data_IF_007394941548
#
_entry.id   IF_007394941548
#
_cell.length_a   1.000
_cell.length_b   1.000
_cell.length_c   1.000
_cell.angle_alpha   90.00
_cell.angle_beta   90.00
_cell.angle_gamma   90.00
#
_symmetry.space_group_name_H-M   'P 1'
#
loop_
_entity.id
_entity.type
_entity.pdbx_description
1 polymer ?
#
# COMPACT_ATOMS: atom_id res chain seq x y z
N UNK A 1 8.27 29.36 8.99
CA UNK A 1 8.94 28.70 7.69
C UNK A 1 7.23 27.54 7.35
N UNK A 2 7.33 27.33 5.99
CA UNK A 2 6.32 26.69 5.71
C UNK A 2 6.95 25.30 5.76
N UNK A 3 6.19 24.04 6.49
CA UNK A 3 6.23 22.63 6.79
C UNK A 3 6.92 22.23 5.16
N UNK A 4 7.77 21.25 4.79
CA UNK A 4 8.27 20.76 3.74
C UNK A 4 7.93 19.05 3.73
N UNK A 5 6.96 18.83 2.75
CA UNK A 5 6.86 17.18 2.46
C UNK A 5 7.79 16.42 1.60
N UNK A 6 8.79 17.35 0.50
CA UNK A 6 9.49 16.79 -0.47
C UNK A 6 10.63 16.17 0.27
N UNK A 7 11.07 14.96 0.07
CA UNK A 7 11.49 13.92 0.66
C UNK A 7 11.38 13.35 1.65
N UNK A 8 9.59 12.94 2.30
CA UNK A 8 8.87 12.57 3.30
C UNK A 8 8.37 11.67 2.39
N UNK A 9 8.21 10.11 3.41
CA UNK A 9 6.73 9.36 2.78
C UNK A 9 5.73 10.02 3.08
N UNK A 10 5.11 9.91 1.97
CA UNK A 10 3.81 10.42 2.21
C UNK A 10 2.48 9.41 2.12
N UNK A 11 1.65 9.06 3.30
CA UNK A 11 1.02 8.04 2.94
C UNK A 11 -0.69 8.82 3.15
N UNK A 12 -1.53 8.61 1.95
CA UNK A 12 -3.02 8.95 1.45
C UNK A 12 -3.46 7.78 2.25
N UNK A 13 -4.76 7.63 3.03
CA UNK A 13 -5.43 6.52 3.74
C UNK A 13 -6.65 7.28 3.52
N UNK A 14 -7.70 6.25 2.69
CA UNK A 14 -9.36 6.48 3.15
C UNK A 14 -9.59 6.17 4.52
N UNK A 15 -10.89 6.88 4.84
CA UNK A 15 -11.60 6.85 6.60
C UNK A 15 -11.95 5.39 6.50
N UNK A 16 -12.32 4.65 5.23
CA UNK A 16 -12.92 2.96 5.25
C UNK A 16 -11.67 1.97 5.69
N UNK A 17 -10.30 2.60 4.75
CA UNK A 17 -9.22 1.39 5.36
C UNK A 17 -8.94 1.73 6.20
N UNK A 18 -8.36 3.24 7.10
CA UNK A 18 -8.42 3.34 8.75
C UNK A 18 -9.20 2.80 9.25
N UNK A 19 -10.47 2.60 9.41
CA UNK A 19 -11.05 2.58 10.50
C UNK A 19 -12.19 1.42 9.41
N UNK A 20 -12.78 0.60 10.32
CA UNK A 20 -14.33 -0.48 10.21
C UNK A 20 -15.09 0.63 9.75
N UNK A 21 -15.73 0.37 8.81
CA UNK A 21 -16.90 1.40 8.26
C UNK A 21 -17.57 0.84 7.08
N UNK A 22 -17.68 -0.81 7.87
CA UNK A 22 -18.75 -1.02 6.96
C UNK A 22 -20.43 -1.15 6.99
N UNK A 23 -20.62 -0.91 7.84
CA UNK A 23 -22.11 -1.09 8.24
C UNK A 23 -22.08 0.56 7.53
N UNK A 24 -21.63 1.11 8.41
CA UNK A 24 -21.94 2.78 7.71
C UNK A 24 -22.09 2.84 6.15
N UNK A 25 -20.87 2.06 5.21
CA UNK A 25 -20.91 2.33 3.79
C UNK A 25 -22.34 0.74 3.11
N UNK A 26 -23.03 0.51 4.00
CA UNK A 26 -24.14 -0.33 3.84
C UNK A 26 -25.12 0.62 3.56
N UNK A 27 -25.33 1.86 4.36
CA UNK A 27 -26.06 2.81 5.08
C UNK A 27 -26.23 3.29 3.76
N UNK A 28 -24.86 3.90 3.67
CA UNK A 28 -24.73 4.60 2.27
C UNK A 28 -25.06 4.09 1.01
N UNK A 29 -24.92 2.67 0.51
CA UNK A 29 -25.50 1.68 -0.82
C UNK A 29 -26.93 1.80 -0.48
N UNK A 30 -27.55 1.39 0.44
CA UNK A 30 -29.22 0.94 0.32
C UNK A 30 -29.88 2.08 0.62
N UNK A 31 -29.75 3.39 1.50
CA UNK A 31 -30.21 4.27 2.02
C UNK A 31 -29.81 5.98 1.58
N UNK A 32 -28.71 5.89 0.99
CA UNK A 32 -28.29 7.28 0.58
C UNK A 32 -27.39 8.09 1.49
N UNK A 33 -26.96 9.21 0.84
CA UNK A 33 -26.11 9.82 1.79
C UNK A 33 -26.73 10.71 2.70
N UNK A 34 -28.51 11.18 2.70
CA UNK A 34 -28.89 11.58 3.98
C UNK A 34 -28.87 10.81 5.24
N UNK A 35 -28.78 9.24 4.97
CA UNK A 35 -29.20 8.35 5.79
C UNK A 35 -27.95 8.64 6.48
N UNK A 36 -26.95 8.24 5.70
CA UNK A 36 -25.33 8.09 6.21
C UNK A 36 -25.41 9.46 6.72
N UNK A 37 -25.52 10.22 6.58
CA UNK A 37 -24.86 11.99 7.48
C UNK A 37 -25.35 12.17 8.64
N UNK A 38 -26.87 11.44 8.12
CA UNK A 38 -27.47 11.39 9.95
C UNK A 38 -27.28 10.34 10.98
N UNK A 39 -26.52 9.26 9.90
CA UNK A 39 -25.90 8.27 11.32
C UNK A 39 -24.91 8.40 11.12
N UNK A 40 -23.49 9.04 10.77
CA UNK A 40 -22.59 9.74 10.94
C UNK A 40 -22.70 10.81 12.37
N UNK A 41 -23.54 11.44 12.72
CA UNK A 41 -23.97 12.82 13.37
C UNK A 41 -24.45 12.14 14.94
N UNK A 42 -25.45 11.41 14.77
CA UNK A 42 -26.18 10.38 15.67
C UNK A 42 -25.07 9.58 16.70
N UNK A 43 -23.86 9.06 15.92
CA UNK A 43 -22.54 7.93 16.30
C UNK A 43 -21.26 8.96 15.92
N UNK A 44 -21.29 10.38 16.36
CA UNK A 44 -20.10 11.01 16.15
C UNK A 44 -19.01 10.95 17.51
N UNK A 45 -19.97 10.43 18.48
CA UNK A 45 -19.16 10.28 19.98
C UNK A 45 -18.64 8.93 20.14
N UNK A 46 -19.43 7.68 19.48
CA UNK A 46 -18.99 6.57 19.26
C UNK A 46 -17.57 6.13 18.69
N UNK A 47 -17.02 5.87 19.56
CA UNK A 47 -15.36 4.93 19.29
C UNK A 47 -15.64 4.05 17.80
N UNK A 48 -14.70 4.15 16.62
CA UNK A 48 -14.60 3.48 15.56
C UNK A 48 -13.59 2.35 15.77
N UNK A 49 -14.47 0.91 15.08
CA UNK A 49 -13.18 -0.19 14.82
C UNK A 49 -12.25 -0.08 14.06
N UNK A 50 -10.90 -1.25 14.38
CA UNK A 50 -9.56 -0.82 13.79
C UNK A 50 -10.23 -1.10 12.48
N UNK A 51 -9.90 -0.57 11.21
CA UNK A 51 -10.08 -1.15 10.01
C UNK A 51 -8.35 -1.75 9.41
N UNK A 52 -8.45 -2.75 8.51
CA UNK A 52 -7.31 -3.26 7.98
C UNK A 52 -6.23 -2.79 8.26
N UNK A 53 -5.96 -1.07 7.48
CA UNK A 53 -4.56 -0.57 7.39
C UNK A 53 -4.44 0.32 8.93
N UNK A 54 -5.32 0.16 9.94
CA UNK A 54 -4.95 1.01 11.36
C UNK A 54 -3.76 0.63 11.56
N UNK A 55 -3.11 -0.46 11.58
CA UNK A 55 -2.09 -0.94 12.02
C UNK A 55 -0.96 -0.41 11.14
N UNK A 56 -1.08 -0.67 10.14
CA UNK A 56 0.10 -0.38 9.53
C UNK A 56 0.51 1.45 9.25
N UNK A 57 -0.84 2.11 9.41
CA UNK A 57 -0.40 3.61 9.81
C UNK A 57 0.03 3.88 10.91
N UNK A 58 -0.25 2.79 12.21
CA UNK A 58 0.22 2.95 14.02
C UNK A 58 1.52 2.92 13.83
N UNK A 59 2.26 1.66 13.07
CA UNK A 59 3.49 1.35 13.08
C UNK A 59 4.21 2.05 12.46
N UNK A 60 3.63 2.59 10.87
CA UNK A 60 4.65 3.96 10.00
C UNK A 60 4.96 4.80 10.80
N UNK A 61 3.97 5.33 11.56
CA UNK A 61 4.00 6.53 12.08
C UNK A 61 5.07 6.54 13.65
N UNK A 62 5.01 5.29 14.26
CA UNK A 62 5.94 5.43 15.22
C UNK A 62 7.55 5.60 14.78
N UNK A 63 7.32 5.59 13.22
CA UNK A 63 9.13 6.08 12.62
C UNK A 63 9.39 7.11 13.12
N UNK A 64 8.21 7.97 13.01
CA UNK A 64 8.59 9.26 13.84
C UNK A 64 9.16 9.73 14.46
N UNK A 65 9.13 8.85 15.91
CA UNK A 65 10.03 8.72 17.16
C UNK A 65 11.58 8.52 17.16
N UNK A 66 11.95 8.07 16.26
CA UNK A 66 13.54 8.03 15.56
C UNK A 66 14.32 8.87 15.28
N UNK A 67 13.78 10.30 15.00
CA UNK A 67 13.48 11.54 14.15
C UNK A 67 13.33 12.75 15.50
N UNK A 68 13.61 13.69 14.99
CA UNK A 68 13.31 15.03 16.18
C UNK A 68 12.22 15.54 15.35
N UNK A 69 11.43 16.29 16.07
CA UNK A 69 10.11 17.37 15.50
C UNK A 69 10.38 17.89 14.57
N UNK A 70 11.33 18.38 13.90
CA UNK A 70 11.13 18.99 12.94
C UNK A 70 12.06 18.40 11.55
N UNK A 71 12.48 17.03 11.79
CA UNK A 71 12.99 16.46 11.00
C UNK A 71 12.34 14.48 10.64
N UNK A 72 10.91 15.02 10.80
CA UNK A 72 9.80 13.78 10.66
C UNK A 72 10.30 13.29 8.78
N UNK A 73 10.07 11.95 8.84
CA UNK A 73 10.38 11.15 7.97
C UNK A 73 8.88 10.75 7.25
N UNK A 74 7.81 10.68 8.18
CA UNK A 74 6.91 10.15 7.31
C UNK A 74 5.60 10.82 8.18
N UNK A 75 4.74 11.27 6.64
CA UNK A 75 3.32 11.72 7.16
C UNK A 75 2.36 10.83 6.40
N UNK A 76 1.28 10.55 7.54
CA UNK A 76 0.48 10.27 7.15
C UNK A 76 -1.04 11.33 6.96
N UNK A 77 -1.87 11.24 5.70
CA UNK A 77 -3.01 12.38 5.53
C UNK A 77 -4.38 11.46 5.55
N UNK A 78 -5.04 12.25 6.14
CA UNK A 78 -7.05 11.07 6.27
C UNK A 78 -7.69 12.10 4.62
N UNK A 79 -7.78 11.11 3.48
CA UNK A 79 -8.52 11.59 2.58
C UNK A 79 -10.14 10.98 2.67
N UNK A 80 -11.04 11.65 2.11
CA UNK A 80 -12.24 11.08 2.46
C UNK A 80 -13.12 12.08 1.30
N UNK A 81 -14.16 11.08 0.64
CA UNK A 81 -14.95 12.24 -0.24
C UNK A 81 -15.94 12.52 0.75
N UNK A 82 -16.13 12.34 1.78
CA UNK A 82 -17.37 12.70 2.57
C UNK A 82 -17.33 14.23 3.02
N UNK A 83 -18.06 14.71 3.19
CA UNK A 83 -18.54 16.01 4.05
C UNK A 83 -17.76 16.25 5.02
N UNK A 84 -17.02 17.18 5.16
CA UNK A 84 -16.05 17.92 6.61
C UNK A 84 -17.16 17.74 7.78
N UNK A 85 -18.82 17.72 7.81
CA UNK A 85 -19.13 17.29 9.03
C UNK A 85 -19.54 15.94 9.72
N UNK A 86 -19.15 15.03 8.38
CA UNK A 86 -18.84 13.73 9.27
C UNK A 86 -17.22 13.25 9.49
N UNK A 87 -16.40 14.30 9.15
CA UNK A 87 -15.18 14.23 10.09
C UNK A 87 -14.83 14.02 11.61
N UNK A 88 -16.01 14.42 12.20
CA UNK A 88 -15.32 14.58 13.48
C UNK A 88 -15.24 13.48 14.42
N UNK A 89 -16.26 12.72 13.78
CA UNK A 89 -16.17 10.90 14.23
C UNK A 89 -15.01 10.77 14.46
N UNK A 90 -14.69 10.77 12.75
CA UNK A 90 -12.88 10.18 12.37
C UNK A 90 -12.22 10.98 13.11
N UNK A 91 -12.10 11.67 13.31
CA UNK A 91 -11.24 13.09 14.35
C UNK A 91 -11.24 12.29 15.49
N UNK A 92 -11.86 12.34 16.24
CA UNK A 92 -12.56 11.69 17.42
C UNK A 92 -11.89 10.55 17.78
N UNK A 93 -11.89 9.75 16.72
CA UNK A 93 -11.60 7.98 16.95
C UNK A 93 -9.50 8.36 16.88
N UNK A 94 -9.47 8.60 15.46
CA UNK A 94 -8.02 9.44 15.66
C UNK A 94 -7.40 9.75 16.95
N UNK A 95 -7.89 10.68 17.80
CA UNK A 95 -7.58 11.15 19.10
C UNK A 95 -7.34 10.38 19.93
N UNK A 96 -9.03 9.38 20.23
CA UNK A 96 -8.74 8.34 21.50
C UNK A 96 -7.88 7.16 21.16
N UNK A 97 -7.68 6.97 19.88
CA UNK A 97 -6.19 5.95 19.38
C UNK A 97 -4.73 6.52 19.57
N UNK A 98 -4.69 8.01 19.61
CA UNK A 98 -3.51 8.93 20.18
C UNK A 98 -2.71 8.70 18.36
N UNK A 99 -3.44 8.40 17.19
CA UNK A 99 -2.73 8.59 16.37
C UNK A 99 -1.66 9.81 16.00
N UNK A 100 -0.18 10.21 15.44
CA UNK A 100 -0.20 11.64 15.26
C UNK A 100 -0.56 11.61 13.83
N UNK A 101 -1.93 12.27 13.26
CA UNK A 101 -2.34 12.52 12.33
C UNK A 101 -3.07 13.33 12.51
N UNK A 102 -1.59 14.79 11.74
CA UNK A 102 -2.54 16.08 12.01
C UNK A 102 -2.93 16.77 10.49
N UNK A 103 -2.97 15.58 9.68
CA UNK A 103 -4.06 16.14 8.17
C UNK A 103 -4.48 15.98 7.62
N UNK A 104 -5.85 16.32 7.22
CA UNK A 104 -7.22 15.47 6.59
C UNK A 104 -7.29 16.54 5.34
N UNK A 105 -8.19 15.96 4.39
CA UNK A 105 -9.05 16.65 3.27
C UNK A 105 -10.47 15.86 3.27
N UNK A 106 -11.15 16.79 3.33
CA UNK A 106 -12.77 16.29 2.78
C UNK A 106 -13.24 16.57 1.92
N UNK A 107 -13.41 16.30 1.06
CA UNK A 107 -14.14 16.39 -0.60
C UNK A 107 -15.28 16.97 -1.14
N UNK A 108 -16.18 16.33 0.30
CA UNK A 108 -17.81 16.55 -0.06
C UNK A 108 -18.30 15.97 -1.49
N UNK A 109 -17.99 14.80 -1.86
CA UNK A 109 -18.27 13.49 -2.59
C UNK A 109 -17.36 14.06 -4.32
N UNK A 110 -16.46 15.23 -4.43
CA UNK A 110 -15.44 15.48 -5.19
C UNK A 110 -13.97 14.53 -5.09
N UNK A 111 -13.88 14.67 -6.56
CA UNK A 111 -12.83 13.39 -6.55
C UNK A 111 -11.52 13.98 -5.86
N UNK A 112 -11.34 12.80 -4.76
CA UNK A 112 -9.78 12.85 -3.93
C UNK A 112 -8.82 12.82 -5.01
N UNK A 113 -9.05 12.28 -6.29
CA UNK A 113 -7.02 12.00 -7.02
C UNK A 113 -6.75 13.45 -7.23
N UNK A 114 -7.32 14.59 -7.79
CA UNK A 114 -7.03 15.74 -7.92
C UNK A 114 -6.28 16.49 -6.85
N UNK A 115 -6.09 16.33 -5.64
CA UNK A 115 -5.51 16.53 -4.43
C UNK A 115 -4.22 15.74 -4.23
N UNK A 116 -4.12 14.41 -4.68
CA UNK A 116 -2.69 13.66 -4.18
C UNK A 116 -1.62 13.85 -4.56
N UNK A 117 -1.29 14.82 -5.82
CA UNK A 117 -0.34 15.37 -6.17
C UNK A 117 -0.08 16.66 -5.45
N UNK A 118 -0.83 17.27 -5.22
CA UNK A 118 -0.97 18.43 -4.20
C UNK A 118 0.02 18.23 -2.95
N UNK A 119 -0.67 17.31 -2.54
CA UNK A 119 -0.22 16.75 -0.87
C UNK A 119 1.08 16.02 -1.38
N UNK A 120 1.53 15.76 -2.25
CA UNK A 120 2.98 15.13 -2.50
C UNK A 120 2.97 13.35 -1.84
N UNK A 121 1.76 12.98 -2.61
CA UNK A 121 1.10 11.10 -1.66
C UNK A 121 2.17 10.73 -2.89
N UNK A 122 2.87 9.57 -1.93
CA UNK A 122 3.81 8.31 -2.30
C UNK A 122 2.66 7.07 -2.61
N UNK A 123 2.02 6.73 -1.83
CA UNK A 123 0.86 5.76 -1.72
C UNK A 123 -0.35 6.52 -0.91
N UNK A 124 -1.29 5.94 -2.13
CA UNK A 124 -2.80 5.92 -1.03
C UNK A 124 -3.13 4.54 -1.34
N UNK A 125 -3.89 4.44 -0.09
CA UNK A 125 -4.53 2.88 0.31
C UNK A 125 -6.25 3.33 0.32
N UNK A 126 -7.25 2.72 -0.05
CA UNK A 126 -8.36 3.15 -0.30
C UNK A 126 -8.97 1.51 -0.39
N UNK A 127 -10.35 1.55 0.38
CA UNK A 127 -11.44 0.39 0.46
C UNK A 127 -12.18 0.37 -1.16
N UNK A 128 -12.10 1.52 -1.76
CA UNK A 128 -12.91 1.91 -2.83
C UNK A 128 -12.09 1.81 -4.35
N UNK A 129 -12.30 1.16 -5.19
CA UNK A 129 -11.55 0.82 -6.53
C UNK A 129 -11.22 2.01 -7.52
N UNK A 130 -12.64 2.95 -7.21
CA UNK A 130 -12.76 3.92 -8.08
C UNK A 130 -11.89 4.99 -7.81
N UNK A 131 -11.22 5.05 -6.56
CA UNK A 131 -10.56 5.62 -5.54
C UNK A 131 -9.33 5.39 -6.33
N UNK A 132 -8.98 3.85 -6.24
CA UNK A 132 -7.68 3.62 -6.46
C UNK A 132 -7.35 3.97 -8.06
N UNK A 133 -8.02 3.46 -9.01
CA UNK A 133 -8.25 3.72 -10.30
C UNK A 133 -7.93 5.35 -10.42
N UNK A 134 -8.97 5.99 -10.07
CA UNK A 134 -8.34 7.35 -10.14
C UNK A 134 -7.48 7.93 -9.44
N UNK A 135 -6.37 7.42 -8.83
CA UNK A 135 -5.20 7.75 -7.80
C UNK A 135 -4.37 7.26 -8.96
N UNK A 136 -4.41 6.31 -9.74
CA UNK A 136 -3.34 5.42 -11.02
C UNK A 136 -3.51 6.04 -11.87
N UNK A 137 -4.69 6.70 -12.56
CA UNK A 137 -4.70 7.37 -13.63
C UNK A 137 -3.67 9.12 -13.41
N UNK A 138 -3.53 9.46 -12.53
CA UNK A 138 -3.28 11.07 -11.97
C UNK A 138 -1.80 10.18 -11.34
N UNK A 139 -1.16 9.17 -11.90
CA UNK A 139 0.04 8.93 -11.69
C UNK A 139 0.80 8.48 -10.25
N UNK A 140 -0.01 8.41 -9.55
CA UNK A 140 0.07 8.21 -7.82
C UNK A 140 -0.10 6.97 -7.56
N UNK A 141 0.83 5.97 -6.64
CA UNK A 141 0.46 5.10 -6.85
C UNK A 141 -0.17 4.25 -5.33
N UNK A 142 -1.36 3.16 -6.15
CA UNK A 142 -2.48 3.40 -4.85
C UNK A 142 -2.81 1.74 -4.90
N UNK A 143 -3.25 1.56 -3.87
CA UNK A 143 -3.96 -0.23 -4.38
C UNK A 143 -5.36 -0.05 -3.00
N UNK A 144 -5.71 -1.12 -3.34
CA UNK A 144 -6.76 -1.40 -2.66
C UNK A 144 -6.53 -2.26 -1.49
N UNK A 145 -7.52 -1.60 -0.87
CA UNK A 145 -7.02 -2.40 0.56
C UNK A 145 -8.28 -3.51 0.99
N UNK A 146 -7.90 -4.67 1.07
CA UNK A 146 -8.73 -5.81 1.15
C UNK A 146 -9.12 -5.66 3.16
N UNK A 147 -10.33 -6.25 2.89
CA UNK A 147 -10.92 -7.18 4.74
C UNK A 147 -9.86 -7.97 5.26
N UNK A 148 -9.52 -7.60 6.14
CA UNK A 148 -8.49 -8.71 7.06
C UNK A 148 -9.97 -8.91 8.29
N UNK A 149 -8.88 -9.84 9.25
CA UNK A 149 -9.53 -9.93 10.21
C UNK A 149 -8.38 -9.42 11.26
N UNK A 150 -9.25 -8.84 12.49
CA UNK A 150 -8.40 -8.35 12.98
C UNK A 150 -7.66 -9.04 13.99
N UNK A 151 -7.57 -10.65 13.62
CA UNK A 151 -6.70 -11.04 14.97
C UNK A 151 -5.89 -11.94 14.14
N UNK A 152 -5.42 -11.40 12.94
CA UNK A 152 -4.68 -11.56 12.14
C UNK A 152 -3.33 -11.27 12.92
N UNK A 153 -2.74 -11.73 13.98
CA UNK A 153 -1.47 -11.48 14.58
C UNK A 153 -0.24 -11.61 13.79
N UNK A 154 0.23 -10.73 13.60
CA UNK A 154 1.55 -10.33 13.12
C UNK A 154 2.87 -9.75 13.80
N UNK A 155 4.01 -10.34 13.55
CA UNK A 155 5.09 -9.83 14.82
C UNK A 155 4.63 -9.04 15.75
N UNK A 156 5.36 -9.27 16.67
CA UNK A 156 5.35 -8.79 18.22
C UNK A 156 6.47 -7.45 18.16
N UNK A 157 7.16 -7.36 16.60
CA UNK A 157 8.32 -6.56 17.01
C UNK A 157 8.01 -4.85 16.44
N UNK A 158 8.65 -4.12 17.11
CA UNK A 158 8.47 -2.81 16.66
C UNK A 158 8.93 -2.47 15.57
N UNK A 159 8.92 -2.83 14.01
CA UNK A 159 9.56 -2.92 12.84
C UNK A 159 8.24 -3.04 12.00
N UNK A 160 8.77 -1.72 10.77
CA UNK A 160 7.04 -2.13 10.06
C UNK A 160 7.89 -3.12 8.92
N UNK A 161 6.77 -4.38 8.37
CA UNK A 161 6.89 -4.82 7.36
C UNK A 161 6.41 -4.56 6.10
N UNK A 162 7.05 -4.62 5.03
CA UNK A 162 5.91 -4.38 4.19
C UNK A 162 6.54 -5.41 2.88
N UNK A 163 5.64 -6.15 2.25
CA UNK A 163 6.01 -7.12 1.22
C UNK A 163 5.18 -6.70 0.10
N UNK A 164 6.02 -6.65 -0.86
CA UNK A 164 5.63 -6.48 -2.83
C UNK A 164 6.12 -7.81 -3.94
N UNK A 165 4.83 -8.06 -4.09
CA UNK A 165 5.30 -8.75 -5.79
C UNK A 165 6.25 -8.26 -6.41
N UNK A 166 6.57 -8.62 -7.38
CA UNK A 166 8.05 -8.63 -8.16
C UNK A 166 7.04 -7.40 -9.30
N UNK A 167 6.53 -8.41 -10.56
CA UNK A 167 6.26 -7.95 -11.92
C UNK A 167 4.51 -7.69 -11.69
N UNK A 168 4.20 -6.42 -12.81
CA UNK A 168 3.00 -5.63 -12.71
C UNK A 168 2.80 -4.85 -11.28
N UNK A 169 3.98 -4.92 -10.46
CA UNK A 169 3.80 -4.22 -8.80
C UNK A 169 5.16 -3.34 -8.52
N UNK A 170 5.75 -3.64 -8.42
CA UNK A 170 7.78 -3.11 -8.06
C UNK A 170 7.90 -2.94 -9.75
N UNK A 171 8.38 -4.23 -10.59
CA UNK A 171 8.90 -4.01 -12.24
C UNK A 171 7.10 -3.71 -13.15
N UNK A 172 7.32 -3.30 -14.13
CA UNK A 172 6.33 -3.41 -15.40
C UNK A 172 6.04 -4.93 -15.27
N UNK A 173 4.88 -5.01 -16.06
CA UNK A 173 4.47 -6.69 -16.89
C UNK A 173 5.14 -6.85 -18.53
N UNK A 174 6.03 -6.24 -18.45
CA UNK A 174 6.86 -6.66 -19.51
C UNK A 174 7.32 -8.20 -19.24
N UNK A 175 7.82 -8.74 -18.37
CA UNK A 175 8.47 -10.09 -18.50
C UNK A 175 7.05 -10.75 -18.32
N UNK A 176 6.14 -10.63 -17.38
CA UNK A 176 4.79 -10.98 -17.30
C UNK A 176 4.55 -11.69 -18.62
N UNK A 177 4.22 -10.61 -19.81
CA UNK A 177 3.53 -10.49 -21.05
C UNK A 177 4.45 -11.66 -21.70
N UNK A 178 6.05 -11.97 -22.01
CA UNK A 178 6.09 -12.75 -22.37
C UNK A 178 6.31 -14.35 -21.85
N UNK A 179 5.76 -14.26 -20.67
CA UNK A 179 5.45 -15.45 -20.48
C UNK A 179 4.25 -16.01 -20.80
N UNK A 180 3.59 -15.28 -20.78
CA UNK A 180 2.06 -15.12 -21.12
C UNK A 180 1.70 -15.81 -23.20
N UNK A 181 2.81 -14.80 -23.62
CA UNK A 181 2.72 -14.97 -25.11
C UNK A 181 3.60 -16.29 -25.60
N UNK A 182 5.17 -16.53 -24.88
CA UNK A 182 5.83 -17.50 -25.64
C UNK A 182 6.59 -18.34 -24.59
N UNK A 183 5.77 -18.13 -23.19
CA UNK A 183 6.02 -19.75 -22.70
C UNK A 183 7.51 -19.37 -21.16
N UNK A 184 7.66 -20.36 -20.30
CA UNK A 184 8.82 -20.66 -19.62
C UNK A 184 9.83 -20.54 -20.21
N UNK A 185 10.25 -21.18 -20.95
CA UNK A 185 12.03 -21.49 -21.38
C UNK A 185 12.11 -20.02 -22.06
N UNK A 186 11.17 -19.35 -23.10
CA UNK A 186 11.87 -18.13 -23.62
C UNK A 186 11.79 -17.03 -22.56
N UNK A 187 10.95 -17.04 -21.42
CA UNK A 187 11.10 -15.76 -20.24
C UNK A 187 12.27 -16.26 -19.77
N UNK A 188 12.82 -17.48 -19.53
CA UNK A 188 14.40 -17.65 -18.87
C UNK A 188 15.13 -17.48 -20.07
N UNK A 189 14.80 -17.60 -21.04
CA UNK A 189 16.02 -17.19 -22.56
C UNK A 189 16.31 -15.25 -22.14
N UNK A 190 15.21 -14.59 -22.48
CA UNK A 190 14.66 -13.50 -22.13
C UNK A 190 15.65 -12.52 -20.73
N UNK A 191 15.36 -13.27 -19.36
CA UNK A 191 15.54 -13.00 -18.21
C UNK A 191 17.80 -13.01 -18.60
N UNK A 192 18.23 -13.96 -18.81
CA UNK A 192 19.76 -14.27 -19.37
C UNK A 192 20.07 -13.11 -20.11
N UNK A 193 19.30 -13.12 -21.12
CA UNK A 193 20.16 -12.04 -22.52
C UNK A 193 20.28 -10.82 -21.82
N UNK A 194 18.54 -10.57 -20.91
CA UNK A 194 18.73 -9.03 -20.47
C UNK A 194 19.34 -8.76 -18.92
N UNK A 195 19.79 -9.59 -18.37
CA UNK A 195 20.52 -9.61 -16.77
C UNK A 195 20.83 -8.73 -16.49
N UNK A 196 22.14 -7.36 -17.46
CA UNK A 196 22.10 -6.43 -16.97
C UNK A 196 21.67 -4.94 -17.97
N UNK A 197 20.29 -5.32 -18.15
CA UNK A 197 19.75 -4.44 -18.51
C UNK A 197 18.50 -4.43 -17.15
N UNK A 198 17.93 -3.32 -16.31
CA UNK A 198 17.47 -3.19 -15.39
C UNK A 198 15.74 -3.42 -16.08
N UNK A 199 14.99 -4.13 -14.72
CA UNK A 199 13.71 -4.41 -15.31
C UNK A 199 13.11 -2.95 -14.79
N UNK A 200 12.07 -2.49 -16.15
CA UNK A 200 11.46 -1.05 -16.09
C UNK A 200 10.83 -0.87 -14.80
N UNK A 201 10.50 0.15 -14.39
CA UNK A 201 9.55 0.63 -12.72
C UNK A 201 8.17 0.52 -13.08
N UNK A 202 7.61 -0.45 -12.27
CA UNK A 202 6.37 -0.71 -11.64
C UNK A 202 5.98 0.49 -11.11
N UNK A 203 4.42 0.08 -10.90
CA UNK A 203 3.57 1.47 -9.90
C UNK A 203 3.79 1.36 -8.48
N UNK A 204 4.53 0.68 -8.27
CA UNK A 204 5.05 0.81 -6.49
C UNK A 204 6.66 1.26 -6.45
N UNK A 205 7.85 1.04 -7.59
CA UNK A 205 8.42 1.10 -7.86
C UNK A 205 8.84 2.77 -6.65
N UNK A 206 8.54 3.54 -7.40
CA UNK A 206 8.30 4.98 -6.56
C UNK A 206 8.79 5.08 -5.25
N UNK A 207 7.24 4.18 -4.36
CA UNK A 207 7.25 3.79 -3.24
C UNK A 207 8.48 3.21 -2.39
N UNK A 208 8.91 2.09 -3.42
CA UNK A 208 10.07 1.56 -2.76
C UNK A 208 11.76 2.33 -2.55
N UNK A 209 11.74 3.20 -4.01
CA UNK A 209 12.88 3.90 -3.60
C UNK A 209 12.81 5.36 -2.51
N UNK A 210 11.31 5.53 -2.83
CA UNK A 210 11.22 6.44 -1.04
C UNK A 210 11.41 5.85 0.23
N UNK A 211 11.08 4.61 0.43
CA UNK A 211 10.89 3.99 1.23
C UNK A 211 12.62 3.22 1.83
N UNK A 212 13.48 3.15 0.67
CA UNK A 212 14.98 3.01 0.50
C UNK A 212 15.23 3.37 1.28
N UNK A 213 15.33 4.98 1.11
CA UNK A 213 16.04 6.50 1.17
C UNK A 213 15.80 6.23 3.16
N UNK A 214 14.52 6.15 3.14
CA UNK A 214 14.42 5.87 4.77
C UNK A 214 15.14 5.02 5.41
N UNK A 215 15.36 3.97 4.74
CA UNK A 215 16.04 2.77 5.18
C UNK A 215 17.61 2.61 5.33
N UNK A 216 18.16 3.94 4.52
CA UNK A 216 19.36 4.03 4.46
C UNK A 216 19.79 4.99 5.51
N UNK A 217 18.87 6.04 5.91
CA UNK A 217 19.36 6.38 7.44
C UNK A 217 19.90 5.42 8.64
N UNK A 218 19.63 4.62 8.63
CA UNK A 218 19.77 3.37 9.57
C UNK A 218 21.07 2.20 9.14
N UNK A 219 21.68 1.82 10.14
CA UNK A 219 21.95 0.74 10.22
C UNK A 219 21.42 -0.78 9.59
N UNK A 220 21.98 -1.40 8.79
CA UNK A 220 20.77 -2.61 8.35
C UNK A 220 19.91 -3.42 9.30
N UNK A 221 20.71 -3.65 10.31
CA UNK A 221 20.04 -4.36 11.34
C UNK A 221 19.03 -3.92 12.29
N UNK A 222 18.96 -2.60 12.52
CA UNK A 222 18.32 -1.32 12.92
C UNK A 222 17.11 -0.90 12.52
N UNK A 223 17.09 -0.93 11.04
CA UNK A 223 16.18 -0.05 10.16
C UNK A 223 14.83 -0.60 10.66
N UNK A 224 13.75 0.76 10.91
CA UNK A 224 12.27 0.41 11.63
C UNK A 224 11.40 -0.01 10.89
N UNK A 225 12.21 -0.12 9.08
CA UNK A 225 11.14 -0.53 7.78
C UNK A 225 11.80 -2.03 7.21
N UNK A 226 11.82 -2.61 6.76
CA UNK A 226 11.92 -4.05 6.75
C UNK A 226 11.32 -4.46 5.35
N UNK A 227 11.50 -4.48 4.12
CA UNK A 227 11.08 -5.34 2.73
C UNK A 227 11.24 -5.89 2.22
N UNK A 228 10.15 -6.84 2.14
CA UNK A 228 10.16 -8.23 1.18
C UNK A 228 9.39 -8.22 -0.29
N UNK A 229 10.47 -8.67 -0.92
CA UNK A 229 10.61 -9.30 -2.09
C UNK A 229 9.71 -10.76 -2.31
N UNK A 230 8.55 -11.08 -2.14
CA UNK A 230 7.67 -12.44 -2.46
C UNK A 230 7.10 -12.30 -3.71
N UNK A 231 7.89 -12.79 -5.11
CA UNK A 231 7.41 -13.03 -6.70
C UNK A 231 7.91 -14.97 -7.18
N UNK A 232 6.38 -14.72 -7.73
CA UNK A 232 6.34 -16.20 -8.76
C UNK A 232 7.68 -16.47 -9.54
N UNK A 233 8.54 -15.45 -9.58
CA UNK A 233 9.92 -15.41 -10.14
C UNK A 233 10.24 -16.65 -9.54
N UNK A 234 11.15 -17.69 -10.26
CA UNK A 234 12.14 -18.76 -9.92
C UNK A 234 13.34 -18.46 -9.88
N UNK A 235 14.37 -19.46 -8.92
CA UNK A 235 15.74 -18.83 -8.70
C UNK A 235 16.46 -18.61 -10.48
N UNK A 236 16.08 -19.46 -11.32
CA UNK A 236 17.00 -19.22 -12.69
C UNK A 236 16.63 -17.49 -13.57
N UNK A 237 15.63 -16.96 -13.01
CA UNK A 237 15.60 -15.47 -13.41
C UNK A 237 16.00 -14.34 -12.31
N UNK A 238 16.50 -14.44 -10.77
CA UNK A 238 16.94 -13.81 -9.76
C UNK A 238 17.98 -12.80 -10.30
N UNK A 239 18.34 -12.89 -11.15
CA UNK A 239 20.11 -12.08 -11.60
C UNK A 239 19.57 -10.83 -11.90
N UNK A 240 18.79 -10.52 -12.67
CA UNK A 240 18.22 -9.58 -13.69
C UNK A 240 17.62 -8.58 -12.42
N UNK A 241 16.78 -9.20 -11.19
CA UNK A 241 16.36 -8.45 -10.52
C UNK A 241 16.97 -7.42 -9.46
N UNK A 242 17.91 -8.52 -9.00
CA UNK A 242 19.15 -8.06 -8.04
C UNK A 242 19.79 -6.98 -8.94
N UNK A 243 19.83 -7.52 -9.63
CA UNK A 243 21.05 -6.08 -10.48
C UNK A 243 20.24 -4.67 -11.05
N UNK A 244 19.07 -4.89 -10.78
CA UNK A 244 17.84 -3.75 -11.15
C UNK A 244 17.36 -3.16 -9.67
N UNK A 245 17.62 -3.84 -8.50
CA UNK A 245 17.77 -2.86 -7.32
C UNK A 245 19.20 -2.41 -6.82
N UNK A 246 20.32 -3.17 -7.30
CA UNK A 246 21.43 -2.12 -7.19
C UNK A 246 21.81 -0.76 -8.08
N UNK A 247 21.07 -1.14 -9.26
CA UNK A 247 21.40 0.23 -10.28
C UNK A 247 20.24 1.22 -9.40
N UNK A 248 18.96 1.01 -9.19
CA UNK A 248 17.68 1.50 -8.07
C UNK A 248 18.74 2.01 -7.17
N UNK A 249 19.78 1.34 -6.11
CA UNK A 249 20.53 1.88 -4.85
C UNK A 249 19.41 1.91 -3.73
N UNK A 250 18.71 0.58 -4.33
CA UNK A 250 17.89 0.41 -3.12
C UNK A 250 18.10 -1.19 -2.65
N UNK A 251 17.79 -0.79 -0.86
CA UNK A 251 18.19 -2.17 -0.39
C UNK A 251 16.68 -3.27 -0.29
N UNK A 252 16.59 -4.35 -0.67
CA UNK A 252 14.97 -4.64 -0.01
C UNK A 252 15.85 -5.77 1.01
N UNK A 253 15.53 -6.01 1.67
CA UNK A 253 15.87 -7.02 2.70
C UNK A 253 15.84 -8.20 3.10
N UNK A 254 14.72 -8.92 2.38
CA UNK A 254 14.29 -10.35 1.92
C UNK A 254 13.94 -10.33 0.68
N UNK A 255 14.51 -10.97 -0.17
CA UNK A 255 13.86 -11.67 -1.63
C UNK A 255 13.49 -12.96 -1.65
N UNK A 256 12.06 -13.52 -1.95
CA UNK A 256 11.73 -15.12 -2.19
C UNK A 256 11.75 -15.19 -3.36
N UNK A 257 11.86 -15.87 -4.33
CA UNK A 257 11.35 -16.60 -5.76
C UNK A 257 11.26 -17.78 -5.73
N UNK A 258 9.79 -17.59 -5.42
CA UNK A 258 8.84 -19.06 -4.91
C UNK A 258 8.69 -19.87 -6.00
N UNK A 259 8.85 -19.37 -7.75
CA UNK A 259 8.77 -20.49 -8.35
C UNK A 259 7.72 -21.03 -8.88
N UNK A 260 6.65 -20.11 -8.36
CA UNK A 260 4.97 -20.70 -8.62
C UNK A 260 4.41 -21.10 -7.52
N UNK A 261 5.09 -21.33 -6.35
CA UNK A 261 4.54 -21.97 -5.06
C UNK A 261 3.75 -20.83 -4.24
N UNK A 262 2.95 -21.08 -3.99
CA UNK A 262 1.80 -20.24 -2.65
C UNK A 262 2.49 -18.86 -2.08
N UNK A 263 2.07 -17.72 -1.98
CA UNK A 263 2.76 -16.76 -1.37
C UNK A 263 2.98 -16.76 0.06
N UNK A 264 1.23 -17.32 0.29
CA UNK A 264 1.04 -16.67 1.72
C UNK A 264 1.39 -17.18 3.48
N UNK A 265 2.06 -18.59 3.28
CA UNK A 265 3.23 -19.16 4.25
C UNK A 265 4.31 -18.32 4.53
N UNK A 266 4.93 -17.46 3.39
CA UNK A 266 5.86 -16.91 3.35
C UNK A 266 5.75 -15.54 4.13
N UNK A 267 4.47 -14.79 3.42
CA UNK A 267 3.96 -13.83 3.54
C UNK A 267 4.00 -14.04 5.23
N UNK A 268 3.11 -14.55 5.98
CA UNK A 268 2.84 -15.46 7.43
C UNK A 268 4.23 -15.31 8.09
N UNK A 269 5.19 -16.01 7.48
CA UNK A 269 6.76 -16.48 8.23
C UNK A 269 7.40 -14.65 8.32
N UNK A 270 7.25 -14.17 6.79
CA UNK A 270 7.51 -12.87 7.07
C UNK A 270 7.04 -11.67 8.18
N UNK A 271 5.77 -12.10 9.03
CA UNK A 271 4.68 -11.25 9.31
C UNK A 271 4.46 -9.67 9.17
N UNK A 272 3.94 -9.71 7.76
CA UNK A 272 3.94 -8.36 7.00
C UNK A 272 2.64 -7.49 7.80
N UNK A 273 2.84 -6.72 8.11
CA UNK A 273 2.24 -5.35 7.62
C UNK A 273 0.82 -5.12 7.12
N UNK A 274 1.92 -5.40 5.48
CA UNK A 274 0.96 -5.14 4.29
C UNK A 274 1.46 -6.37 3.26
N UNK A 275 0.74 -6.40 2.58
CA UNK A 275 0.98 -7.09 1.63
C UNK A 275 0.29 -6.58 -0.19
N UNK A 276 1.44 -6.33 -1.13
CA UNK A 276 1.02 -5.56 -2.42
C UNK A 276 0.95 -6.61 -3.33
N UNK A 277 0.07 -7.14 -4.12
CA UNK A 277 -0.20 -7.91 -5.33
C UNK A 277 -0.77 -7.52 -6.10
N UNK A 278 -1.35 -7.44 -7.35
CA UNK A 278 -2.24 -7.43 -8.62
C UNK A 278 -3.02 -8.40 -8.42
N UNK A 279 -2.69 -9.52 -8.60
CA UNK A 279 -3.78 -10.52 -8.26
C UNK A 279 -4.68 -11.41 -7.59
N UNK A 280 -5.63 -11.08 -8.04
CA UNK A 280 -6.83 -12.13 -6.79
C UNK A 280 -6.51 -13.31 -6.23
N UNK A 281 -6.02 -14.21 -7.00
CA UNK A 281 -5.69 -15.45 -6.76
C UNK A 281 -4.52 -15.83 -5.76
N UNK A 282 -3.32 -14.64 -5.43
CA UNK A 282 -2.71 -14.84 -4.37
C UNK A 282 -3.21 -13.96 -3.30
N UNK A 283 -3.80 -13.11 -3.69
CA UNK A 283 -4.63 -12.21 -2.15
C UNK A 283 -5.91 -12.72 -1.65
N UNK A 284 -6.36 -13.40 -2.21
CA UNK A 284 -7.73 -13.97 -1.77
C UNK A 284 -7.36 -15.20 -0.48
N UNK A 285 -5.55 -15.53 -0.73
CA UNK A 285 -5.06 -16.49 0.45
C UNK A 285 -4.49 -15.84 1.00
N UNK A 286 -3.55 -14.96 1.12
CA UNK A 286 -2.80 -14.01 1.29
C UNK A 286 -3.62 -13.28 2.67
N UNK A 287 -4.66 -12.53 2.11
CA UNK A 287 -5.60 -12.07 3.46
C UNK A 287 -5.88 -12.63 4.07
N UNK A 288 -5.56 -13.36 4.66
CA UNK A 288 -6.67 -14.47 5.95
C UNK A 288 -5.43 -14.45 6.29
N UNK A 289 -4.08 -14.41 5.98
CA UNK A 289 -3.07 -14.38 7.10
C UNK A 289 -2.22 -12.91 7.01
N UNK A 290 -2.13 -12.00 5.92
CA UNK A 290 -1.36 -10.64 6.40
C UNK A 290 -2.89 -9.94 5.75
N UNK A 291 -2.56 -8.33 6.37
CA UNK A 291 -3.09 -7.56 5.29
C UNK A 291 -2.60 -7.31 4.44
N UNK A 292 -3.71 -7.66 3.37
CA UNK A 292 -2.75 -7.26 2.18
C UNK A 292 -3.75 -6.09 0.85
N UNK A 293 -3.38 -5.64 -0.13
CA UNK A 293 -3.60 -4.89 -0.89
C UNK A 293 -3.49 -4.97 -2.27
N UNK A 294 -4.55 -4.83 -3.17
CA UNK A 294 -4.43 -4.99 -4.22
C UNK A 294 -4.21 -3.92 -5.95
N UNK A 295 -3.05 -3.78 -5.70
CA UNK A 295 -2.94 -3.25 -7.01
C UNK A 295 -3.39 -3.55 -8.36
N UNK A 296 -4.10 -2.26 -8.51
CA UNK A 296 -4.74 -2.07 -10.16
C UNK A 296 -3.84 -1.73 -11.10
N UNK A 297 -4.29 -2.75 -12.47
CA UNK A 297 -3.09 -2.31 -13.51
C UNK A 297 -4.37 -1.93 -14.55
N UNK A 298 -4.04 -0.99 -14.98
CA UNK A 298 -5.04 -0.25 -16.46
C UNK A 298 -5.18 -1.43 -17.46
N UNK A 299 -4.17 -2.29 -17.59
CA UNK A 299 -4.29 -3.27 -19.13
C UNK A 299 -5.21 -4.06 -18.69
N UNK A 300 -5.26 -4.76 -17.30
CA UNK A 300 -6.27 -6.17 -16.98
C UNK A 300 -7.80 -5.71 -16.93
N UNK A 301 -8.16 -4.53 -16.80
CA UNK A 301 -9.75 -4.02 -16.27
C UNK A 301 -9.96 -3.97 -18.00
N UNK A 302 -9.50 -3.56 -19.24
CA UNK A 302 -9.97 -3.52 -20.23
C UNK A 302 -9.82 -5.02 -21.17
N UNK A 303 -9.37 -6.04 -20.46
CA UNK A 303 -9.45 -7.35 -20.87
C UNK A 303 -10.74 -8.01 -20.04
N UNK A 304 -11.47 -7.93 -19.00
CA UNK A 304 -12.28 -8.10 -18.07
C UNK A 304 -13.44 -7.83 -18.22
N UNK A 305 -13.95 -6.59 -19.29
CA UNK A 305 -15.33 -6.32 -19.95
C UNK A 305 -15.46 -6.27 -21.04
N UNK A 306 -14.53 -7.51 -22.32
CA UNK A 306 -14.66 -8.16 -23.57
C UNK A 306 -15.22 -9.65 -23.38
#
# INVERSE_FOLDING_TARGET
MAYNLNNKLVIAISSRALFDLEEENQIFEKDGLDAYYKYQLENEDKSLKKGTGYRLVENILKINSFFSSDERQVEVIILSKNNAATSLRITNAINDLKLDIIRSAWTSGTNISNYLKAFKVDLFLSADDNDVLNAIENGVAAAKILPSNENINNSSNNQVRIAFDGDAVLFSEESELIYKNNGLDAFIEHEKLNKDNPLEMGPFAKLLLTIAKIQAKFPTDKSPIRTALVTARSAPTHERVIKTFNVWGVRVDEAFFLGGTDKYEILEAFGADIFFDDQDVHLNLSSNVVPSAKVLNKNIIACEKK
#
